data_IF_647434452411
#
_entry.id   IF_647434452411
#
_cell.length_a   1.000
_cell.length_b   1.000
_cell.length_c   1.000
_cell.angle_alpha   90.00
_cell.angle_beta   90.00
_cell.angle_gamma   90.00
#
_symmetry.space_group_name_H-M   'P 1'
#
loop_
_entity.id
_entity.type
_entity.pdbx_description
1 polymer ?
#
# COMPACT_ATOMS: atom_id res chain seq x y z
N UNK A 1 4.41 1.81 -7.50
CA UNK A 1 6.00 1.84 -7.16
C UNK A 1 6.27 3.00 -6.10
N UNK A 2 7.01 3.47 -5.19
CA UNK A 2 7.43 4.65 -4.65
C UNK A 2 8.69 5.57 -5.15
N UNK A 3 7.70 6.79 -5.16
CA UNK A 3 8.96 7.73 -6.18
C UNK A 3 9.58 7.18 -7.27
N UNK A 4 9.00 6.38 -8.03
CA UNK A 4 9.43 5.89 -9.23
C UNK A 4 10.41 4.66 -9.16
N UNK A 5 10.81 4.19 -8.02
CA UNK A 5 10.84 2.90 -7.42
C UNK A 5 10.10 1.96 -7.31
N UNK A 6 10.78 0.68 -7.87
CA UNK A 6 9.90 -0.59 -7.35
C UNK A 6 10.15 -1.02 -5.88
N UNK A 7 9.08 -1.47 -5.16
CA UNK A 7 9.27 -1.97 -3.63
C UNK A 7 8.17 -2.83 -4.00
N UNK A 8 9.40 -3.93 -2.94
CA UNK A 8 8.39 -4.74 -2.40
C UNK A 8 7.53 -4.82 -1.43
N UNK A 9 6.34 -5.07 -1.39
CA UNK A 9 5.44 -5.23 -0.02
C UNK A 9 4.90 -6.26 0.37
N UNK A 10 4.77 -6.86 1.79
CA UNK A 10 4.23 -7.69 2.35
C UNK A 10 2.84 -7.25 3.09
N UNK A 11 2.54 -8.31 3.90
CA UNK A 11 1.28 -7.97 4.35
C UNK A 11 1.78 -8.44 5.94
N UNK A 12 1.24 -7.04 6.77
CA UNK A 12 1.49 -7.11 7.87
C UNK A 12 0.13 -7.76 8.97
N UNK A 13 -0.65 -8.26 8.57
CA UNK A 13 -1.90 -8.98 8.90
C UNK A 13 -2.71 -7.95 10.24
N UNK A 14 -2.55 -6.44 9.66
CA UNK A 14 -3.42 -5.51 10.51
C UNK A 14 -4.43 -4.74 9.61
N UNK A 15 -5.25 -4.36 10.12
CA UNK A 15 -6.77 -3.90 9.74
C UNK A 15 -6.57 -2.71 10.05
N UNK A 16 -6.98 -1.33 9.72
CA UNK A 16 -6.98 -0.09 10.37
C UNK A 16 -8.27 0.26 9.30
N UNK A 17 -9.27 0.77 10.28
CA UNK A 17 -10.50 0.72 9.47
C UNK A 17 -10.96 -0.17 8.93
N UNK A 18 -11.32 -1.13 8.69
CA UNK A 18 -11.50 -2.12 7.57
C UNK A 18 -10.48 -1.97 6.88
N UNK A 19 -9.30 -1.11 6.16
CA UNK A 19 -8.22 -1.19 5.45
C UNK A 19 -7.00 -1.71 6.10
N UNK A 20 -6.36 -3.26 4.62
CA UNK A 20 -5.85 -3.59 5.17
C UNK A 20 -4.25 -2.66 4.78
N UNK A 21 -3.22 -2.81 5.64
CA UNK A 21 -2.09 -2.30 6.16
C UNK A 21 -1.14 -3.03 5.15
N UNK A 22 -0.23 -2.64 4.19
CA UNK A 22 0.78 -3.07 3.45
C UNK A 22 1.97 -2.77 4.14
N UNK A 23 3.18 -3.19 4.37
CA UNK A 23 4.54 -3.21 4.47
C UNK A 23 5.39 -3.23 3.20
N UNK A 24 6.32 -1.86 2.94
CA UNK A 24 7.14 -1.94 2.43
C UNK A 24 8.77 -2.31 2.80
N UNK A 25 9.05 -3.25 2.77
CA UNK A 25 10.45 -3.80 2.86
C UNK A 25 11.62 -2.85 3.22
N UNK A 26 11.47 -2.04 2.15
CA UNK A 26 12.59 -1.18 1.84
C UNK A 26 13.12 -0.07 3.17
N UNK A 27 11.73 -0.01 3.99
CA UNK A 27 11.52 1.70 4.93
C UNK A 27 10.97 1.42 5.66
N UNK A 28 10.33 0.00 5.81
CA UNK A 28 9.49 -0.64 6.93
C UNK A 28 8.02 0.57 6.86
N UNK A 29 7.83 1.32 6.46
CA UNK A 29 6.27 2.12 6.43
C UNK A 29 5.71 1.10 6.19
N UNK A 30 4.31 1.42 6.86
CA UNK A 30 2.64 0.80 6.56
C UNK A 30 1.78 1.80 5.70
N UNK A 31 1.06 0.96 5.01
CA UNK A 31 0.71 1.77 3.79
C UNK A 31 -0.95 1.58 3.76
N UNK A 32 -1.53 1.99 3.39
CA UNK A 32 -3.58 2.14 3.31
C UNK A 32 -3.05 1.64 1.86
N UNK A 33 -3.87 -0.02 1.86
CA UNK A 33 -3.61 -0.58 0.31
C UNK A 33 -4.64 0.70 -1.02
N UNK A 34 -6.04 1.35 -0.76
CA UNK A 34 -6.72 1.63 -1.28
C UNK A 34 -6.63 2.86 -1.23
N UNK A 35 -5.80 3.52 -0.23
CA UNK A 35 -5.44 5.49 -0.41
C UNK A 35 -4.28 5.56 -0.40
N UNK A 36 -2.91 4.43 -1.23
CA UNK A 36 -2.25 4.99 -2.02
C UNK A 36 -1.31 5.95 -0.83
N UNK A 37 -1.11 6.07 0.30
CA UNK A 37 -0.87 7.35 1.48
C UNK A 37 0.39 5.99 2.71
N UNK A 38 1.34 6.63 3.21
CA UNK A 38 1.81 6.19 4.51
C UNK A 38 0.59 6.22 5.28
N UNK A 39 0.71 5.41 6.44
CA UNK A 39 -0.44 4.95 7.37
C UNK A 39 0.42 5.25 8.65
N UNK A 40 1.33 4.52 8.64
CA UNK A 40 2.63 4.12 10.15
C UNK A 40 3.68 4.16 9.32
N UNK A 41 5.08 4.76 10.02
CA UNK A 41 6.41 4.65 9.35
C UNK A 41 7.18 5.80 8.86
N UNK A 42 8.45 6.14 8.57
CA UNK A 42 9.39 7.06 7.82
C UNK A 42 8.91 7.86 7.15
N UNK A 43 8.07 7.48 5.97
CA UNK A 43 7.53 7.91 5.27
C UNK A 43 6.21 9.07 5.49
N UNK A 44 6.02 8.60 7.04
CA UNK A 44 4.18 9.65 6.51
C UNK A 44 4.83 10.79 6.68
N UNK A 45 4.41 11.86 6.68
CA UNK A 45 4.24 13.19 5.72
C UNK A 45 5.15 14.04 4.89
N UNK A 46 5.81 12.69 4.40
CA UNK A 46 6.77 12.89 3.19
C UNK A 46 6.26 13.50 1.40
N UNK A 47 5.04 13.26 2.03
CA UNK A 47 4.13 13.46 0.39
C UNK A 47 3.95 12.46 -0.57
N UNK A 48 5.24 10.84 0.12
CA UNK A 48 5.02 10.36 -0.86
C UNK A 48 3.85 9.03 -1.34
N UNK A 49 3.15 8.92 -2.72
CA UNK A 49 2.33 8.27 -2.41
C UNK A 49 2.55 6.99 -3.46
N UNK A 50 1.79 6.50 -3.37
CA UNK A 50 2.05 4.73 -4.30
C UNK A 50 1.32 5.09 -6.00
N UNK A 51 1.79 4.47 -7.11
CA UNK A 51 1.24 4.84 -8.12
C UNK A 51 -0.06 3.39 -7.94
N UNK A 52 -0.94 4.14 -8.20
CA UNK A 52 -2.10 3.62 -8.97
C UNK A 52 -2.11 2.30 -9.67
N UNK A 53 -2.66 1.15 -9.69
CA UNK A 53 -2.49 0.38 -11.02
C UNK A 53 -3.73 -0.17 -11.53
N UNK A 54 -4.02 -0.22 -12.72
CA UNK A 54 -5.47 -0.87 -13.26
C UNK A 54 -5.52 -1.59 -12.43
N UNK A 55 -7.17 -1.76 -12.10
CA UNK A 55 -7.65 -3.00 -11.67
C UNK A 55 -8.76 -3.16 -12.45
N UNK A 56 -9.18 -4.55 -12.76
CA UNK A 56 -10.56 -4.93 -13.43
C UNK A 56 -10.91 -5.37 -11.97
N UNK A 57 -12.80 -4.99 -11.87
CA UNK A 57 -13.39 -6.14 -10.99
C UNK A 57 -14.15 -6.77 -11.78
N UNK A 58 -14.11 -8.30 -11.35
CA UNK A 58 -14.96 -9.35 -12.48
C UNK A 58 -15.51 -9.86 -10.96
N UNK A 59 -16.55 -10.81 -11.59
CA UNK A 59 -17.13 -12.31 -11.18
C UNK A 59 -16.96 -13.09 -11.05
N UNK A 60 -17.08 -14.51 -10.43
CA UNK A 60 -16.69 -15.99 -10.94
C UNK A 60 -17.59 -16.04 -12.27
N UNK A 61 -17.45 -16.76 -12.95
CA UNK A 61 -18.00 -17.33 -13.66
C UNK A 61 -18.97 -18.77 -13.15
N UNK A 62 -20.07 -19.49 -13.29
CA UNK A 62 -20.03 -20.81 -13.18
C UNK A 62 -18.98 -21.91 -14.16
#
# INVERSE_FOLDING_TARGET
>A
MIDGERVEFGTSGYLYRSNKLMFDRKTETRWHQFRDVPAVGPLVGSGSELEVLPMTLTVWSE
#
